data_IF_327693277238
#
_entry.id   IF_327693277238
#
_cell.length_a   1.000
_cell.length_b   1.000
_cell.length_c   1.000
_cell.angle_alpha   90.00
_cell.angle_beta   90.00
_cell.angle_gamma   90.00
#
_symmetry.space_group_name_H-M   'P 1'
#
loop_
_entity.id
_entity.type
_entity.pdbx_description
1 polymer ?
#
# COMPACT_ATOMS: atom_id res chain seq x y z
N UNK A 1 -13.97 -19.50 20.49
CA UNK A 1 -13.84 -18.54 21.88
C UNK A 1 -13.11 -18.56 21.81
N UNK A 2 -11.78 -17.45 21.46
CA UNK A 2 -10.79 -17.22 21.92
C UNK A 2 -10.89 -16.02 23.20
N UNK A 3 -9.75 -16.65 23.97
CA UNK A 3 -9.84 -16.01 24.89
C UNK A 3 -8.84 -15.25 25.64
N UNK A 4 -9.20 -14.00 26.56
CA UNK A 4 -8.09 -13.30 26.73
C UNK A 4 -6.52 -13.53 26.71
N UNK A 5 -6.41 -14.26 26.99
CA UNK A 5 -5.59 -14.87 27.59
C UNK A 5 -4.53 -15.14 26.34
N UNK A 6 -5.40 -15.82 25.06
CA UNK A 6 -4.91 -16.16 23.84
C UNK A 6 -4.57 -15.29 22.98
N UNK A 7 -5.42 -13.97 23.06
CA UNK A 7 -5.75 -12.27 22.38
C UNK A 7 -4.09 -11.92 23.41
N UNK A 8 -3.60 -11.74 24.57
CA UNK A 8 -2.54 -11.50 25.00
C UNK A 8 -1.28 -12.13 24.23
N UNK A 9 -1.33 -13.60 24.49
CA UNK A 9 -0.34 -14.58 23.65
C UNK A 9 -0.11 -14.05 22.17
N UNK A 10 -0.97 -13.90 21.42
CA UNK A 10 -0.95 -13.66 20.18
C UNK A 10 -0.43 -12.31 19.49
N UNK A 11 -0.67 -11.13 20.57
CA UNK A 11 -0.59 -9.76 20.98
C UNK A 11 1.40 -9.37 20.96
N UNK A 12 1.73 -10.65 21.73
CA UNK A 12 3.31 -10.12 22.00
C UNK A 12 4.16 -9.94 21.03
N UNK A 13 4.39 -8.48 21.35
CA UNK A 13 5.81 -7.83 20.73
C UNK A 13 6.93 -8.07 21.20
N UNK A 14 7.73 -8.58 20.84
CA UNK A 14 9.39 -8.57 21.38
C UNK A 14 10.18 -8.71 20.09
N UNK A 15 11.70 -8.12 20.86
CA UNK A 15 12.22 -8.00 19.44
C UNK A 15 12.88 -9.31 19.01
N UNK A 16 12.84 -10.75 19.11
CA UNK A 16 12.82 -11.91 18.70
C UNK A 16 12.08 -11.62 17.52
N UNK A 17 10.79 -11.54 17.87
CA UNK A 17 9.42 -11.46 16.76
C UNK A 17 9.24 -10.41 15.99
N UNK A 18 9.88 -9.05 16.02
CA UNK A 18 10.29 -8.05 15.74
C UNK A 18 11.92 -8.48 14.28
N UNK A 19 12.85 -9.13 14.78
CA UNK A 19 13.49 -9.40 13.83
C UNK A 19 13.25 -10.61 13.01
N UNK A 20 12.23 -12.00 13.33
CA UNK A 20 12.17 -12.81 12.62
C UNK A 20 11.12 -12.46 11.18
N UNK A 21 10.35 -11.57 11.59
CA UNK A 21 9.31 -10.50 11.35
C UNK A 21 9.74 -9.72 9.76
N UNK A 22 10.74 -9.10 10.22
CA UNK A 22 11.85 -8.12 9.37
C UNK A 22 12.84 -9.36 8.24
N UNK A 23 13.54 -10.30 8.86
CA UNK A 23 13.98 -11.09 7.96
C UNK A 23 12.61 -12.06 7.10
N UNK A 24 11.30 -12.06 7.54
CA UNK A 24 10.80 -12.67 6.84
C UNK A 24 10.54 -12.17 5.65
N UNK A 25 10.42 -10.74 5.92
CA UNK A 25 9.54 -10.19 4.56
C UNK A 25 10.99 -9.53 3.69
N UNK A 26 12.39 -10.09 3.85
CA UNK A 26 13.00 -9.74 2.98
C UNK A 26 13.20 -9.91 1.71
N UNK A 27 12.68 -11.11 1.07
CA UNK A 27 11.81 -11.71 -0.19
C UNK A 27 11.23 -10.38 -0.56
N UNK A 28 10.22 -9.70 -0.05
CA UNK A 28 9.32 -9.28 -0.62
C UNK A 28 9.78 -7.76 -0.62
N UNK A 29 11.01 -7.30 0.37
CA UNK A 29 11.45 -5.75 0.81
C UNK A 29 12.55 -6.04 -0.90
N UNK A 30 12.95 -6.76 -1.46
CA UNK A 30 13.94 -7.08 -2.15
C UNK A 30 13.05 -6.42 -3.37
N UNK A 31 12.01 -7.16 -3.63
CA UNK A 31 10.86 -6.07 -4.80
C UNK A 31 10.88 -5.21 -4.41
N UNK A 32 10.76 -4.62 -3.33
CA UNK A 32 10.23 -3.55 -2.89
C UNK A 32 11.01 -2.25 -3.29
N UNK A 33 12.57 -2.90 -3.32
CA UNK A 33 13.22 -1.71 -3.19
C UNK A 33 13.28 -1.63 -5.13
N UNK A 34 13.29 -2.33 -5.88
CA UNK A 34 13.06 -2.42 -7.54
C UNK A 34 11.61 -1.24 -7.26
N UNK A 35 10.98 -1.76 -6.61
CA UNK A 35 9.93 -0.66 -6.90
C UNK A 35 10.01 1.01 -6.41
N UNK A 36 10.26 0.95 -5.18
CA UNK A 36 11.03 2.20 -5.00
C UNK A 36 12.40 2.71 -6.04
N UNK A 37 13.40 2.16 -6.75
CA UNK A 37 14.03 2.46 -7.81
C UNK A 37 12.93 3.68 -8.54
N UNK A 38 11.95 2.77 -9.01
CA UNK A 38 11.35 3.35 -10.30
C UNK A 38 10.29 4.27 -9.90
N UNK A 39 9.73 4.36 -8.21
CA UNK A 39 9.54 5.70 -8.22
C UNK A 39 10.60 6.84 -8.08
N UNK A 40 11.54 6.41 -7.21
CA UNK A 40 12.54 7.56 -7.41
C UNK A 40 13.20 8.16 -9.18
N UNK A 41 12.86 7.16 -9.62
CA UNK A 41 13.14 7.59 -11.29
C UNK A 41 12.12 8.55 -11.31
N UNK A 42 10.66 8.21 -11.30
CA UNK A 42 9.72 8.71 -11.65
C UNK A 42 9.17 10.21 -11.17
N UNK A 43 10.00 10.09 -10.08
CA UNK A 43 9.98 11.89 -9.41
C UNK A 43 10.66 12.76 -9.67
N UNK A 44 12.17 12.13 -9.81
CA UNK A 44 12.91 13.34 -11.09
C UNK A 44 12.39 13.59 -12.08
N UNK A 45 11.65 12.63 -12.73
CA UNK A 45 11.20 13.22 -14.54
C UNK A 45 9.89 13.84 -13.83
N UNK A 46 9.37 13.72 -12.54
CA UNK A 46 8.02 15.06 -12.79
C UNK A 46 8.96 16.48 -11.42
N UNK A 47 10.44 16.49 -12.15
CA UNK A 47 10.94 17.47 -11.55
C UNK A 47 11.07 18.09 -9.77
N UNK A 48 10.35 16.65 -9.24
CA UNK A 48 10.93 16.19 -7.89
C UNK A 48 12.47 16.78 -7.52
N UNK A 49 13.21 17.26 -6.47
CA UNK A 49 14.44 16.85 -6.43
C UNK A 49 14.71 15.55 -5.36
N UNK A 50 15.74 15.12 -5.06
CA UNK A 50 16.18 13.83 -4.45
C UNK A 50 15.54 14.29 -3.16
N UNK A 51 15.96 15.12 -2.36
CA UNK A 51 16.13 15.23 -0.95
C UNK A 51 13.93 14.88 -0.51
N UNK A 52 13.51 15.95 -1.83
CA UNK A 52 12.01 16.12 -1.63
C UNK A 52 11.17 14.40 -1.88
N UNK A 53 12.15 13.36 -2.82
CA UNK A 53 11.28 12.37 -3.09
C UNK A 53 11.50 11.33 -1.94
N UNK A 54 12.66 11.61 -1.77
CA UNK A 54 13.14 10.62 -0.01
C UNK A 54 12.24 11.16 1.02
N UNK A 55 12.21 12.43 1.05
CA UNK A 55 10.85 12.75 2.18
C UNK A 55 9.74 12.45 2.29
N UNK A 56 9.25 12.01 0.87
CA UNK A 56 8.32 11.59 0.61
C UNK A 56 8.11 10.38 1.04
N UNK A 57 9.31 9.64 0.58
CA UNK A 57 8.86 7.80 0.25
C UNK A 57 9.01 7.53 2.28
N UNK A 58 9.95 8.29 3.01
CA UNK A 58 10.11 8.12 4.17
C UNK A 58 9.03 8.39 5.27
N UNK A 59 7.61 9.63 4.63
CA UNK A 59 6.98 10.47 5.40
C UNK A 59 5.42 9.67 4.92
N UNK A 60 5.47 9.05 3.84
CA UNK A 60 4.13 8.69 3.41
C UNK A 60 4.35 6.92 4.03
N UNK A 61 5.31 6.62 2.83
CA UNK A 61 5.40 5.32 2.82
C UNK A 61 3.86 4.64 2.73
N UNK A 62 3.48 4.91 0.93
CA UNK A 62 2.22 4.46 0.62
C UNK A 62 2.75 4.65 -1.09
N UNK A 63 3.27 3.56 -1.64
CA UNK A 63 3.85 3.57 -3.29
C UNK A 63 2.58 4.29 -4.38
N UNK A 64 1.76 3.64 -4.12
CA UNK A 64 0.74 3.55 -4.98
C UNK A 64 -0.13 5.06 -5.22
N UNK A 65 -0.10 5.65 -3.65
CA UNK A 65 -0.41 7.56 -3.56
C UNK A 65 0.63 7.99 -3.85
N UNK A 66 1.96 7.48 -3.53
CA UNK A 66 2.95 8.53 -4.14
C UNK A 66 3.45 8.63 -5.47
N UNK A 67 2.77 7.70 -6.53
CA UNK A 67 2.84 8.08 -7.88
C UNK A 67 1.70 8.51 -8.45
N UNK A 68 0.34 8.24 -7.40
CA UNK A 68 -0.52 9.36 -7.89
C UNK A 68 -0.80 10.61 -7.35
N UNK A 69 0.19 11.10 -6.92
CA UNK A 69 0.89 12.46 -6.59
C UNK A 69 1.35 12.58 -7.50
N UNK A 70 2.43 12.23 -7.78
CA UNK A 70 3.41 12.50 -9.39
C UNK A 70 2.70 12.78 -10.75
N UNK A 71 1.34 11.74 -10.71
CA UNK A 71 0.68 12.40 -11.96
C UNK A 71 -0.21 13.93 -11.42
N UNK A 72 -0.02 14.30 -10.69
CA UNK A 72 -0.98 15.31 -10.31
C UNK A 72 0.51 16.47 -10.30
N UNK A 73 1.44 15.96 -10.16
CA UNK A 73 2.50 17.17 -9.60
C UNK A 73 2.54 18.56 -10.80
N UNK A 74 2.77 19.05 -10.68
CA UNK A 74 3.00 20.01 -11.81
C UNK A 74 3.24 21.62 -11.02
N UNK A 75 3.01 22.68 -11.86
CA UNK A 75 3.46 24.36 -11.96
C UNK A 75 2.31 24.29 -10.84
N UNK A 76 1.07 23.76 -11.05
CA UNK A 76 -0.21 24.20 -9.97
C UNK A 76 -0.46 23.08 -9.90
N UNK A 77 -0.17 22.83 -8.58
CA UNK A 77 -1.06 21.30 -7.86
C UNK A 77 -2.40 21.18 -7.14
N UNK A 78 -3.02 20.47 -7.76
CA UNK A 78 -4.48 21.02 -7.45
C UNK A 78 -4.70 20.33 -6.11
N UNK A 79 -4.47 21.04 -4.89
CA UNK A 79 -4.65 20.30 -3.63
C UNK A 79 -5.66 19.55 -3.24
N UNK A 80 -7.11 20.02 -3.53
CA UNK A 80 -8.48 19.27 -3.15
C UNK A 80 -7.80 18.32 -4.26
N UNK A 81 -8.02 17.92 -4.86
CA UNK A 81 -8.01 16.71 -6.14
C UNK A 81 -6.94 15.80 -5.29
N UNK A 82 -5.97 16.36 -5.42
CA UNK A 82 -4.69 15.48 -4.88
C UNK A 82 -4.91 15.27 -3.37
N UNK A 83 -5.81 15.59 -2.39
CA UNK A 83 -5.86 15.27 -0.76
C UNK A 83 -7.02 14.03 -0.90
N UNK A 84 -7.77 14.03 -2.01
CA UNK A 84 -8.87 13.44 -2.40
C UNK A 84 -8.57 11.87 -2.72
N UNK A 85 -7.47 12.44 -3.74
CA UNK A 85 -6.94 10.79 -4.19
C UNK A 85 -5.75 10.46 -3.67
N UNK A 86 -5.13 10.70 -2.48
CA UNK A 86 -4.36 10.57 -1.54
C UNK A 86 -5.01 9.79 -0.23
N UNK A 87 -5.96 10.46 0.23
CA UNK A 87 -7.60 9.84 1.12
C UNK A 87 -8.06 8.51 0.44
N UNK A 88 -8.62 8.34 -0.87
CA UNK A 88 -9.25 7.49 -1.16
C UNK A 88 -8.62 6.02 -1.21
N UNK A 89 -7.24 6.33 -1.82
CA UNK A 89 -6.13 4.84 -2.29
C UNK A 89 -5.78 4.75 -0.63
N UNK A 90 -5.15 5.38 0.08
CA UNK A 90 -4.88 4.84 1.43
C UNK A 90 -6.16 4.54 2.54
N UNK A 91 -7.34 4.65 2.25
CA UNK A 91 -8.85 4.30 3.25
C UNK A 91 -8.91 2.74 3.40
N UNK A 92 -7.64 2.11 2.90
CA UNK A 92 -7.34 0.84 2.89
C UNK A 92 -7.06 0.74 4.06
N UNK A 93 -5.95 1.29 5.16
CA UNK A 93 -5.16 1.92 6.12
C UNK A 93 -6.70 1.47 7.03
N UNK A 94 -7.48 2.04 7.31
CA UNK A 94 -8.65 2.25 8.19
C UNK A 94 -9.13 0.83 8.05
N UNK A 95 -9.45 0.15 7.11
CA UNK A 95 -9.69 -1.36 7.16
C UNK A 95 -8.51 -2.49 7.55
N UNK A 96 -7.40 -2.02 7.23
CA UNK A 96 -6.32 -3.00 8.05
C UNK A 96 -6.08 -2.01 9.52
N UNK A 97 -6.31 -1.34 9.78
CA UNK A 97 -6.63 -0.76 11.51
C UNK A 97 -7.74 -1.94 12.18
N UNK A 98 -8.56 -2.01 11.65
CA UNK A 98 -9.92 -2.37 12.04
C UNK A 98 -10.17 -3.73 12.44
N UNK A 99 -9.70 -4.32 11.38
CA UNK A 99 -9.21 -5.88 10.88
C UNK A 99 -8.25 -6.36 12.39
N UNK A 100 -7.15 -5.70 12.48
CA UNK A 100 -6.11 -5.55 13.38
C UNK A 100 -6.36 -5.13 14.90
N UNK A 101 -7.78 -4.69 15.05
CA UNK A 101 -7.88 -4.06 16.18
C UNK A 101 -7.66 -4.52 17.25
N UNK A 102 -8.70 -6.15 17.54
CA UNK A 102 -8.83 -6.74 18.53
C UNK A 102 -7.24 -7.33 19.56
N UNK A 103 -6.16 -7.31 18.31
CA UNK A 103 -4.75 -7.26 18.90
C UNK A 103 -3.93 -5.80 19.07
N UNK A 104 -4.36 -5.42 18.32
CA UNK A 104 -3.57 -3.77 18.84
C UNK A 104 -4.08 -2.58 19.98
N UNK A 105 -5.36 -3.10 19.98
CA UNK A 105 -5.76 -2.68 21.74
C UNK A 105 -5.11 -3.02 23.23
N UNK A 106 -4.28 -4.62 22.50
CA UNK A 106 -3.69 -5.18 23.91
C UNK A 106 -2.54 -4.22 24.22
N UNK A 107 -1.63 -3.22 23.04
CA UNK A 107 -0.84 -2.82 23.34
C UNK A 107 -0.79 -1.32 23.73
N UNK A 108 -0.12 -0.73 24.43
CA UNK A 108 -0.03 0.42 25.11
C UNK A 108 0.03 1.63 23.67
N UNK A 109 -1.01 2.91 23.80
CA UNK A 109 -0.54 3.39 22.11
C UNK A 109 0.48 4.01 21.36
N UNK A 110 1.46 4.53 22.34
CA UNK A 110 2.51 4.56 21.34
C UNK A 110 2.93 3.59 20.75
N UNK A 111 2.96 2.43 21.31
CA UNK A 111 3.06 0.65 20.27
C UNK A 111 2.44 1.00 19.33
N UNK A 112 1.24 0.68 19.91
CA UNK A 112 0.02 0.63 18.71
C UNK A 112 -0.26 1.44 17.51
N UNK A 113 0.57 2.84 17.44
CA UNK A 113 0.47 3.59 16.63
C UNK A 113 1.91 3.25 15.57
N UNK A 114 2.91 2.95 16.71
CA UNK A 114 4.52 2.72 15.60
C UNK A 114 4.17 1.46 15.30
N UNK A 115 3.34 0.57 15.28
CA UNK A 115 3.31 -0.97 14.80
C UNK A 115 2.12 -0.14 13.46
N UNK A 116 1.44 0.57 13.45
CA UNK A 116 0.45 0.87 11.88
C UNK A 116 1.59 1.88 11.25
N UNK A 117 1.81 2.73 11.67
CA UNK A 117 2.82 3.64 10.61
C UNK A 117 3.99 2.92 9.87
N UNK A 118 3.70 1.54 9.89
CA UNK A 118 4.68 0.80 9.06
C UNK A 118 4.06 -0.55 8.69
N UNK A 119 2.40 -0.10 8.71
CA UNK A 119 1.74 -1.50 8.25
C UNK A 119 1.64 -1.21 6.55
N UNK A 120 1.74 -2.00 5.59
CA UNK A 120 1.39 -2.50 4.29
C UNK A 120 0.55 -3.51 3.97
N UNK A 121 0.13 -3.78 2.59
CA UNK A 121 -0.81 -4.71 2.22
C UNK A 121 0.37 -6.18 2.78
N UNK A 122 1.18 -6.46 2.57
CA UNK A 122 1.95 -7.41 2.24
C UNK A 122 2.43 -8.44 3.81
N UNK A 123 2.79 -6.92 4.34
CA UNK A 123 2.85 -7.25 6.39
C UNK A 123 1.36 -7.69 7.00
N UNK A 124 0.59 -6.51 7.03
CA UNK A 124 -0.58 -6.68 7.25
C UNK A 124 -1.16 -8.43 6.70
N UNK A 125 -1.09 -8.78 5.41
CA UNK A 125 -1.86 -10.02 5.19
C UNK A 125 -0.78 -11.50 6.14
N UNK A 126 0.42 -11.36 6.13
CA UNK A 126 1.03 -12.14 6.31
C UNK A 126 0.94 -11.84 8.20
N UNK A 127 1.07 -11.04 8.80
CA UNK A 127 0.25 -10.62 10.27
C UNK A 127 -1.27 -11.48 10.49
N UNK A 128 -2.65 -11.05 9.55
CA UNK A 128 -3.85 -11.89 9.46
C UNK A 128 -3.63 -13.04 9.38
N UNK A 129 -2.56 -13.92 8.15
CA UNK A 129 -2.73 -15.08 8.57
C UNK A 129 -1.90 -16.21 9.74
N UNK A 130 -1.05 -15.20 10.19
CA UNK A 130 -0.06 -15.79 11.58
C UNK A 130 -1.25 -15.75 12.86
N UNK A 131 -2.16 -14.67 12.79
CA UNK A 131 -3.14 -14.41 13.67
C UNK A 131 -3.97 -14.96 13.31
N UNK A 132 -4.87 -15.37 12.86
CA UNK A 132 -5.65 -16.68 11.67
C UNK A 132 -5.16 -18.47 12.74
N UNK A 133 -3.87 -18.67 12.61
CA UNK A 133 -3.54 -19.20 13.27
C UNK A 133 -3.00 -19.46 14.27
N UNK A 134 -3.49 -18.31 15.08
CA UNK A 134 -3.26 -18.34 16.74
C UNK A 134 -1.96 -17.87 17.15
N UNK A 135 -1.19 -17.48 16.23
CA UNK A 135 0.63 -17.02 16.73
C UNK A 135 0.44 -15.58 16.60
N UNK A 136 1.88 -15.20 17.14
CA UNK A 136 2.09 -13.80 17.33
C UNK A 136 2.21 -13.25 16.03
N UNK A 137 1.25 -12.11 15.61
CA UNK A 137 1.37 -11.60 13.94
C UNK A 137 2.40 -10.09 14.20
N UNK A 138 1.93 -9.23 15.51
CA UNK A 138 2.30 -8.29 15.76
C UNK A 138 3.66 -8.00 15.30
N UNK A 139 5.22 -8.71 15.28
CA UNK A 139 5.97 -8.79 15.19
C UNK A 139 6.32 -8.97 13.63
N UNK A 140 5.48 -9.62 12.93
CA UNK A 140 5.66 -9.74 11.03
C UNK A 140 5.38 -8.01 10.98
N UNK A 141 4.27 -7.37 11.38
CA UNK A 141 3.77 -6.01 10.91
C UNK A 141 5.01 -5.04 11.08
N UNK A 142 5.24 -4.88 12.37
CA UNK A 142 6.31 -4.10 12.50
C UNK A 142 7.45 -4.79 12.10
N UNK A 143 8.41 -5.42 12.49
CA UNK A 143 9.31 -6.24 12.15
C UNK A 143 9.94 -5.88 10.33
N UNK A 144 8.32 -6.65 9.52
CA UNK A 144 8.57 -7.12 8.32
C UNK A 144 7.99 -5.42 7.41
N UNK A 145 7.46 -4.33 8.11
CA UNK A 145 7.47 -3.17 7.98
C UNK A 145 8.60 -2.40 8.05
N UNK A 146 9.59 -3.02 8.98
CA UNK A 146 10.71 -1.83 8.90
C UNK A 146 11.71 -2.29 7.47
N UNK A 147 11.29 -3.70 7.23
CA UNK A 147 12.13 -3.97 6.23
C UNK A 147 11.93 -3.52 5.12
N UNK A 148 10.25 -3.39 4.67
CA UNK A 148 9.51 -3.14 3.66
C UNK A 148 10.05 -1.66 3.31
N UNK A 149 9.84 -0.54 4.15
CA UNK A 149 10.24 0.75 4.66
C UNK A 149 11.83 1.46 3.96
N UNK A 150 12.82 0.20 4.91
CA UNK A 150 14.02 0.40 4.77
C UNK A 150 14.26 0.56 3.09
N UNK A 151 14.27 -1.20 2.84
CA UNK A 151 14.20 -0.75 0.91
C UNK A 151 13.46 -0.23 0.51
N UNK A 152 12.41 0.43 0.56
CA UNK A 152 11.61 1.15 0.04
C UNK A 152 11.94 2.65 -0.24
N UNK A 153 13.29 2.87 0.92
CA UNK A 153 14.00 4.14 1.12
C UNK A 153 15.46 4.28 0.40
N UNK A 154 15.80 2.88 0.50
CA UNK A 154 17.01 2.49 -0.02
C UNK A 154 17.06 2.55 -2.45
N UNK A 155 15.54 2.11 -2.30
CA UNK A 155 15.36 1.77 -3.70
C UNK A 155 15.01 3.76 -4.10
N UNK A 156 14.49 3.89 -3.46
CA UNK A 156 13.72 5.63 -3.82
C UNK A 156 15.15 6.31 -3.96
N UNK A 157 16.45 6.18 -2.98
CA UNK A 157 17.52 6.85 -3.41
C UNK A 157 18.16 6.38 -4.35
N UNK A 158 18.41 4.87 -4.56
CA UNK A 158 18.93 4.74 -6.04
C UNK A 158 18.23 4.91 -7.41
N UNK A 159 16.94 5.03 -7.15
CA UNK A 159 16.19 5.55 -8.63
C UNK A 159 16.64 6.81 -8.51
N UNK A 160 16.61 7.54 -7.66
CA UNK A 160 17.39 9.16 -7.81
C UNK A 160 18.14 9.00 -8.65
N UNK A 161 19.48 8.06 -7.91
CA UNK A 161 20.87 8.18 -8.58
C UNK A 161 21.36 7.72 -9.97
N UNK A 162 20.48 6.73 -10.19
CA UNK A 162 20.49 6.15 -11.21
C UNK A 162 19.45 7.13 -12.20
N UNK A 163 18.85 7.38 -12.13
CA UNK A 163 17.81 8.34 -13.38
C UNK A 163 18.16 9.04 -13.83
N UNK A 164 19.56 10.17 -12.81
CA UNK A 164 20.29 11.11 -13.83
C UNK A 164 21.61 10.27 -15.05
N UNK A 165 21.13 9.19 -14.56
CA UNK A 165 21.95 8.46 -15.70
C UNK A 165 21.18 7.56 -16.84
N UNK A 166 19.99 7.67 -16.62
CA UNK A 166 18.97 6.88 -17.73
C UNK A 166 18.32 7.63 -18.31
N UNK A 167 18.63 8.80 -19.48
CA UNK A 167 18.18 9.63 -20.46
C UNK A 167 16.78 8.96 -20.92
N UNK A 168 16.39 8.08 -20.79
CA UNK A 168 15.72 7.62 -21.85
C UNK A 168 14.62 6.16 -20.87
N UNK A 169 14.36 6.75 -19.95
CA UNK A 169 13.09 5.58 -19.39
C UNK A 169 12.34 5.22 -19.96
N UNK A 170 11.13 5.55 -20.80
CA UNK A 170 10.18 5.10 -21.69
C UNK A 170 11.03 3.86 -22.20
N UNK A 171 12.44 3.66 -22.91
CA UNK A 171 13.02 2.52 -23.48
C UNK A 171 13.02 1.20 -22.87
N UNK A 172 13.00 1.63 -21.58
CA UNK A 172 13.24 0.22 -20.13
C UNK A 172 11.55 0.02 -19.35
N UNK A 173 11.06 0.94 -20.40
CA UNK A 173 9.15 0.54 -19.84
C UNK A 173 9.18 0.79 -18.48
N UNK A 174 9.88 1.92 -18.16
CA UNK A 174 10.05 2.52 -16.74
C UNK A 174 8.34 3.43 -16.07
N UNK A 175 7.58 3.99 -17.78
CA UNK A 175 6.46 4.26 -17.41
C UNK A 175 5.49 3.61 -17.18
N UNK A 176 5.86 2.31 -17.70
CA UNK A 176 4.68 1.36 -17.37
C UNK A 176 4.70 0.56 -15.73
N UNK A 177 5.44 0.62 -14.89
CA UNK A 177 5.69 0.52 -13.70
C UNK A 177 4.85 0.22 -12.54
N UNK A 178 3.92 1.35 -12.44
CA UNK A 178 2.59 1.20 -11.80
C UNK A 178 1.48 0.32 -12.15
N UNK A 179 1.75 1.24 -14.00
CA UNK A 179 0.32 0.02 -14.46
C UNK A 179 0.39 -1.77 -14.57
N UNK A 180 1.90 -1.78 -14.30
CA UNK A 180 2.08 -3.42 -14.25
C UNK A 180 1.94 -4.02 -12.42
N UNK A 181 2.38 -2.80 -11.71
CA UNK A 181 1.96 -3.34 -10.03
C UNK A 181 0.61 -3.41 -9.80
N UNK A 182 -0.38 -2.40 -10.30
CA UNK A 182 -1.30 -2.45 -10.08
C UNK A 182 -2.06 -3.74 -10.94
N UNK A 183 -1.72 -4.26 -12.05
CA UNK A 183 -1.93 -5.50 -13.05
C UNK A 183 -1.87 -6.54 -11.62
N UNK A 184 -0.02 -6.79 -11.42
CA UNK A 184 -0.40 -7.53 -11.04
C UNK A 184 -0.60 -8.30 -10.02
N UNK A 185 -1.41 -6.70 -9.07
CA UNK A 185 -1.78 -7.00 -7.44
C UNK A 185 -3.51 -7.27 -7.96
N UNK A 186 -4.14 -6.69 -8.93
CA UNK A 186 -5.56 -7.48 -10.04
C UNK A 186 -5.48 -8.93 -9.74
N UNK A 187 -3.98 -9.67 -10.92
CA UNK A 187 -4.17 -10.86 -11.37
C UNK A 187 -3.59 -11.65 -10.11
N UNK A 188 -3.27 -11.47 -9.14
CA UNK A 188 -2.56 -12.18 -8.04
C UNK A 188 -4.18 -12.23 -6.41
N UNK A 189 -4.86 -11.04 -7.05
CA UNK A 189 -6.52 -10.85 -5.97
C UNK A 189 -6.88 -12.38 -6.05
N UNK A 190 -7.85 -12.77 -5.24
CA UNK A 190 -8.67 -13.73 -5.45
C UNK A 190 -9.72 -13.65 -6.43
N UNK A 191 -9.67 -15.08 -7.32
CA UNK A 191 -10.65 -15.20 -8.25
C UNK A 191 -12.01 -15.41 -7.91
N UNK A 192 -12.71 -14.36 -7.94
CA UNK A 192 -14.18 -15.08 -7.95
C UNK A 192 -14.66 -14.11 -9.03
N UNK A 193 -16.33 -14.29 -9.02
CA UNK A 193 -16.75 -13.22 -10.08
C UNK A 193 -17.50 -12.00 -9.11
N UNK A 194 -17.38 -11.99 -8.17
CA UNK A 194 -18.00 -11.19 -7.34
C UNK A 194 -17.00 -9.72 -7.34
N UNK A 195 -15.29 -9.98 -6.95
CA UNK A 195 -14.33 -9.33 -7.07
C UNK A 195 -14.28 -8.83 -8.75
N UNK A 196 -14.37 -9.65 -9.76
CA UNK A 196 -14.59 -9.44 -11.03
C UNK A 196 -15.83 -8.02 -11.29
N UNK A 197 -16.72 -8.40 -11.01
CA UNK A 197 -17.97 -7.25 -10.97
C UNK A 197 -17.42 -5.89 -10.57
N UNK A 198 -16.77 -6.18 -9.43
CA UNK A 198 -16.35 -5.17 -8.91
C UNK A 198 -15.29 -3.90 -9.13
N UNK A 199 -14.17 -5.33 -9.77
CA UNK A 199 -13.49 -4.54 -10.81
C UNK A 199 -14.01 -4.35 -11.94
N UNK A 200 -14.43 -4.65 -13.21
CA UNK A 200 -15.24 -4.39 -14.28
C UNK A 200 -16.45 -2.60 -13.47
N UNK A 201 -16.76 -2.64 -12.56
CA UNK A 201 -17.48 -1.49 -12.44
C UNK A 201 -16.76 -0.37 -11.68
N UNK A 202 -15.20 -0.70 -10.98
CA UNK A 202 -14.71 0.60 -10.51
C UNK A 202 -13.77 0.90 -11.95
N UNK A 203 -13.40 -0.05 -13.06
CA UNK A 203 -12.91 0.26 -13.92
C UNK A 203 -13.81 0.84 -15.09
N UNK A 204 -14.91 0.78 -15.32
CA UNK A 204 -15.64 1.47 -16.25
C UNK A 204 -16.25 2.32 -16.05
N UNK A 205 -16.50 3.00 -14.26
CA UNK A 205 -16.71 4.25 -13.78
C UNK A 205 -15.28 4.79 -14.02
N UNK A 206 -14.36 4.85 -14.11
CA UNK A 206 -13.14 5.26 -14.34
C UNK A 206 -13.01 5.51 -15.53
N UNK A 207 -13.12 4.68 -16.76
CA UNK A 207 -12.73 5.64 -17.89
C UNK A 207 -14.39 6.67 -18.02
N UNK A 208 -15.41 6.14 -17.75
CA UNK A 208 -16.78 7.22 -18.06
C UNK A 208 -16.26 8.32 -17.31
N UNK A 209 -15.37 8.57 -15.64
CA UNK A 209 -15.19 9.79 -15.70
C UNK A 209 -13.99 10.45 -16.45
N UNK A 210 -12.94 9.61 -16.94
CA UNK A 210 -12.04 9.78 -17.80
C UNK A 210 -12.57 10.70 -19.24
N UNK A 211 -13.53 10.31 -19.63
CA UNK A 211 -14.43 10.85 -20.60
C UNK A 211 -15.09 12.07 -20.65
N UNK A 212 -16.14 11.72 -19.71
CA UNK A 212 -16.78 12.84 -18.93
C UNK A 212 -16.87 14.21 -17.66
N UNK A 213 -15.80 13.76 -17.11
CA UNK A 213 -15.34 14.34 -15.64
C UNK A 213 -14.06 15.01 -15.74
N UNK A 214 -13.92 16.41 -15.06
CA UNK A 214 -12.31 17.00 -15.32
C UNK A 214 -11.26 16.11 -15.17
N UNK A 215 -10.20 16.59 -15.95
CA UNK A 215 -9.21 15.56 -15.56
C UNK A 215 -8.86 15.26 -14.20
N UNK A 216 -8.07 14.31 -13.88
CA UNK A 216 -7.78 13.41 -12.33
C UNK A 216 -9.21 13.55 -11.22
N UNK A 217 -10.25 13.27 -12.03
CA UNK A 217 -11.41 12.62 -11.37
C UNK A 217 -11.47 11.29 -11.35
N UNK A 218 -11.15 10.74 -12.38
CA UNK A 218 -10.84 9.10 -12.70
C UNK A 218 -10.69 7.87 -11.53
N UNK A 219 -9.76 8.40 -10.73
CA UNK A 219 -9.19 7.54 -9.68
C UNK A 219 -10.37 7.91 -8.37
N UNK A 220 -10.77 8.85 -8.46
CA UNK A 220 -11.75 9.24 -7.22
C UNK A 220 -13.29 8.46 -7.30
N UNK A 221 -13.32 8.50 -8.63
CA UNK A 221 -14.69 7.97 -9.05
C UNK A 221 -14.90 6.31 -9.37
N UNK A 222 -13.64 5.72 -9.71
CA UNK A 222 -13.46 4.36 -9.73
C UNK A 222 -13.40 3.45 -8.57
N UNK A 223 -12.54 4.41 -7.95
CA UNK A 223 -12.59 4.03 -6.33
C UNK A 223 -13.98 4.34 -5.59
N UNK A 224 -15.09 4.97 -5.32
CA UNK A 224 -15.90 5.00 -4.66
C UNK A 224 -17.06 3.79 -5.46
N UNK A 225 -17.34 3.97 -6.68
CA UNK A 225 -17.83 2.72 -7.26
C UNK A 225 -17.73 1.29 -6.62
N UNK A 226 -16.13 1.15 -7.03
CA UNK A 226 -16.06 -0.16 -6.73
C UNK A 226 -16.42 -0.41 -5.30
N UNK A 227 -15.54 0.73 -4.38
CA UNK A 227 -15.63 0.63 -2.52
C UNK A 227 -17.33 0.66 -2.45
N UNK A 228 -18.22 1.21 -3.37
CA UNK A 228 -19.98 1.30 -2.90
C UNK A 228 -20.68 -0.16 -3.54
N UNK A 229 -19.84 -0.48 -4.47
CA UNK A 229 -20.22 -1.65 -4.98
C UNK A 229 -20.11 -3.29 -4.06
N UNK A 230 -18.63 -3.05 -3.33
CA UNK A 230 -18.42 -3.76 -2.65
C UNK A 230 -19.02 -3.62 -1.16
N UNK A 231 -19.05 -2.77 -0.79
CA UNK A 231 -20.36 -2.52 0.60
C UNK A 231 -21.49 -3.03 0.57
N UNK A 232 -21.99 -2.53 -0.87
CA UNK A 232 -23.45 -3.52 -0.83
C UNK A 232 -23.73 -4.89 -1.33
N UNK A 233 -22.91 -5.30 -2.19
CA UNK A 233 -22.47 -6.78 -2.11
C UNK A 233 -21.56 -7.19 -1.16
N UNK A 234 -22.30 -7.89 -0.13
CA UNK A 234 -21.71 -8.41 1.46
C UNK A 234 -21.62 -9.97 0.96
N UNK A 235 -20.36 -10.35 1.34
CA UNK A 235 -20.08 -11.85 1.04
C UNK A 235 -21.43 -12.52 1.84
N UNK A 236 -21.86 -13.69 1.02
CA UNK A 236 -22.72 -14.56 2.12
C UNK A 236 -21.29 -15.17 2.83
N UNK A 237 -21.48 -15.37 4.18
CA UNK A 237 -20.97 -16.00 5.14
C UNK A 237 -21.34 -17.61 4.79
N UNK A 238 -20.58 -18.30 4.39
CA UNK A 238 -20.24 -19.54 3.79
C UNK A 238 -20.34 -19.82 5.83
N UNK A 239 -21.59 -20.42 6.70
CA UNK A 239 -21.56 -20.97 7.77
C UNK A 239 -21.19 -22.25 7.21
N UNK A 240 -19.47 -22.44 7.65
CA UNK A 240 -19.08 -23.93 8.01
C UNK A 240 -18.66 -23.82 9.46
#
# INVERSE_FOLDING_TARGET
MTTTDDLRSQSALTRRLVWAGFREMLPIALFVLVFGAAFGLAALQQGLNTPWAVLMSSAVFAGAAQFAVLDLWGPQVPLLPLALTVFAINARHLLMGATLYPWLRQLPPARRYGVMALASDSNWALAMQALGRGQPGLGLLLGGGLALWVFWIIGTVLGTQVGSLIADARRWGLDMVMGCFLLAMVVGGEKNLRMLLIWVAAGGASIAAWHWLPENSHVVTGTLAGGLLGLLWKEKSDER
#
